data_IF_061751935690
#
_entry.id   IF_061751935690
#
_cell.length_a   1.000
_cell.length_b   1.000
_cell.length_c   1.000
_cell.angle_alpha   90.00
_cell.angle_beta   90.00
_cell.angle_gamma   90.00
#
_symmetry.space_group_name_H-M   'P 1'
#
loop_
_entity.id
_entity.type
_entity.pdbx_description
1 polymer ?
#
# COMPACT_ATOMS: atom_id res chain seq x y z
N UNK A 1 -15.43 -40.44 33.94
CA UNK A 1 -14.55 -39.75 32.18
C UNK A 1 -15.63 -38.90 31.70
N UNK A 2 -16.34 -37.98 32.75
CA UNK A 2 -17.35 -36.79 32.16
C UNK A 2 -17.11 -35.71 33.15
N UNK A 3 -16.12 -34.85 32.71
CA UNK A 3 -15.73 -33.59 33.90
C UNK A 3 -14.71 -32.74 33.05
N UNK A 4 -13.78 -32.80 32.19
CA UNK A 4 -12.91 -32.32 31.59
C UNK A 4 -13.51 -31.18 30.25
N UNK A 5 -14.37 -31.72 30.05
CA UNK A 5 -14.84 -30.85 28.57
C UNK A 5 -15.92 -29.71 28.90
N UNK A 6 -16.37 -29.55 30.35
CA UNK A 6 -16.88 -28.60 30.74
C UNK A 6 -15.87 -26.86 30.69
N UNK A 7 -14.61 -27.40 31.30
CA UNK A 7 -13.89 -26.24 32.05
C UNK A 7 -13.07 -25.16 30.09
N UNK A 8 -12.73 -26.18 29.88
CA UNK A 8 -12.70 -25.69 28.32
C UNK A 8 -13.71 -24.70 27.72
N UNK A 9 -14.76 -25.06 27.68
CA UNK A 9 -16.13 -24.44 27.56
C UNK A 9 -16.45 -22.83 28.19
N UNK A 10 -15.98 -22.85 29.13
CA UNK A 10 -16.10 -22.09 29.90
C UNK A 10 -14.72 -20.70 29.84
N UNK A 11 -13.82 -21.41 29.71
CA UNK A 11 -12.38 -20.58 29.38
C UNK A 11 -12.65 -19.74 28.15
N UNK A 12 -12.99 -20.44 27.28
CA UNK A 12 -13.41 -20.17 26.09
C UNK A 12 -14.62 -19.17 25.62
N UNK A 13 -15.70 -18.93 26.45
CA UNK A 13 -17.10 -17.97 26.48
C UNK A 13 -16.21 -16.99 27.47
N UNK A 14 -15.48 -17.14 28.19
CA UNK A 14 -14.86 -16.24 28.71
C UNK A 14 -13.98 -14.92 27.80
N UNK A 15 -13.07 -15.51 27.64
CA UNK A 15 -12.03 -15.09 26.52
C UNK A 15 -13.12 -14.30 25.24
N UNK A 16 -13.85 -14.99 24.61
CA UNK A 16 -15.34 -14.15 24.16
C UNK A 16 -15.55 -13.01 24.71
N UNK A 17 -16.04 -13.22 25.62
CA UNK A 17 -16.96 -11.74 26.40
C UNK A 17 -16.11 -10.80 26.77
N UNK A 18 -14.78 -11.22 26.66
CA UNK A 18 -13.71 -10.06 27.12
C UNK A 18 -12.87 -9.13 25.57
N UNK A 19 -13.04 -10.35 24.30
CA UNK A 19 -12.97 -9.84 23.36
C UNK A 19 -13.93 -8.52 22.81
N UNK A 20 -15.26 -8.73 22.99
CA UNK A 20 -16.59 -8.10 22.93
C UNK A 20 -16.44 -6.43 23.41
N UNK A 21 -16.20 -7.10 25.03
CA UNK A 21 -16.35 -5.83 26.08
C UNK A 21 -15.36 -4.91 25.31
N UNK A 22 -13.92 -4.94 25.26
CA UNK A 22 -13.16 -4.12 24.96
C UNK A 22 -13.08 -3.01 23.69
N UNK A 23 -13.65 -4.13 22.76
CA UNK A 23 -14.17 -2.99 21.05
C UNK A 23 -15.37 -2.48 21.86
N UNK A 24 -16.55 -2.78 22.21
CA UNK A 24 -17.69 -1.65 22.45
C UNK A 24 -16.90 -1.24 23.43
N UNK A 25 -17.06 -1.54 24.25
CA UNK A 25 -16.12 -0.34 25.31
C UNK A 25 -15.04 1.19 25.11
N UNK A 26 -14.30 0.68 23.92
CA UNK A 26 -13.53 1.60 23.02
C UNK A 26 -14.52 2.57 22.06
N UNK A 27 -15.54 2.36 21.46
CA UNK A 27 -16.79 2.42 20.65
C UNK A 27 -17.35 3.10 21.95
N UNK A 28 -17.75 3.13 23.32
CA UNK A 28 -18.86 3.41 23.53
C UNK A 28 -17.89 5.14 24.36
N UNK A 29 -16.92 4.90 24.85
CA UNK A 29 -15.97 5.71 25.91
C UNK A 29 -15.70 7.38 24.39
N UNK A 30 -16.45 7.29 23.43
CA UNK A 30 -15.81 8.35 22.64
C UNK A 30 -17.86 8.90 22.15
N UNK A 31 -18.86 8.67 23.10
CA UNK A 31 -20.19 9.37 23.04
C UNK A 31 -20.86 9.93 23.66
N UNK A 32 -20.01 9.09 25.03
CA UNK A 32 -20.29 10.34 25.88
C UNK A 32 -19.08 11.21 26.81
N UNK A 33 -19.13 12.74 26.26
CA UNK A 33 -18.75 13.34 27.48
C UNK A 33 -18.86 14.73 27.26
N UNK A 34 -19.79 15.71 26.86
CA UNK A 34 -20.32 16.91 27.16
C UNK A 34 -21.36 17.21 28.44
N UNK A 35 -20.20 18.04 29.20
CA UNK A 35 -19.90 18.94 30.03
C UNK A 35 -20.79 18.17 31.43
N UNK A 36 -19.55 19.11 32.51
CA UNK A 36 -19.81 19.39 33.97
C UNK A 36 -19.16 18.11 34.82
N UNK A 37 -17.88 17.84 35.23
CA UNK A 37 -17.85 18.01 36.51
C UNK A 37 -16.04 18.18 36.72
N UNK A 38 -16.43 19.05 37.74
CA UNK A 38 -14.97 20.30 38.35
C UNK A 38 -13.58 19.03 38.42
N UNK A 39 -12.25 19.61 38.22
CA UNK A 39 -11.10 19.44 38.68
C UNK A 39 -10.67 18.82 39.88
N UNK A 40 -10.52 17.46 39.31
CA UNK A 40 -9.28 16.65 40.20
C UNK A 40 -8.20 16.05 39.77
N UNK A 41 -8.40 15.78 38.17
CA UNK A 41 -7.97 14.77 37.47
C UNK A 41 -6.58 14.61 36.33
N UNK A 42 -6.09 16.08 36.45
CA UNK A 42 -5.35 16.99 35.15
C UNK A 42 -4.20 16.19 35.57
N UNK A 43 -3.60 16.21 36.91
CA UNK A 43 -2.18 15.66 37.47
C UNK A 43 -1.81 14.40 37.61
N UNK A 44 -2.79 13.63 37.77
CA UNK A 44 -2.60 11.94 37.68
C UNK A 44 -2.60 11.86 36.18
N UNK A 45 -3.62 12.37 35.33
CA UNK A 45 -4.00 11.93 33.91
C UNK A 45 -2.59 12.11 33.29
N UNK A 46 -1.77 13.55 33.60
CA UNK A 46 -0.80 13.43 32.91
C UNK A 46 0.82 12.99 33.84
N UNK A 47 0.56 12.21 34.62
CA UNK A 47 1.64 11.79 35.31
C UNK A 47 1.77 10.21 34.99
N UNK A 48 0.29 9.75 34.46
CA UNK A 48 0.33 8.30 33.81
C UNK A 48 0.65 8.66 32.80
N UNK A 49 0.28 9.42 31.85
CA UNK A 49 1.31 10.08 30.31
C UNK A 49 2.83 9.74 30.80
N UNK A 50 2.92 10.84 31.63
CA UNK A 50 4.35 10.95 31.67
C UNK A 50 5.12 9.48 32.08
N UNK A 51 4.27 8.77 32.86
CA UNK A 51 5.34 7.29 33.34
C UNK A 51 4.90 6.18 31.77
N UNK A 52 3.77 6.69 30.93
CA UNK A 52 3.86 5.62 29.84
C UNK A 52 4.34 6.63 29.14
N UNK A 53 4.96 7.59 28.91
CA UNK A 53 6.45 8.42 28.35
C UNK A 53 7.54 7.57 28.54
N UNK A 54 7.74 7.65 29.67
CA UNK A 54 8.74 7.24 30.34
C UNK A 54 9.40 5.92 30.24
N UNK A 55 8.04 5.14 30.26
CA UNK A 55 8.31 3.75 30.46
C UNK A 55 8.17 3.18 28.99
N UNK A 56 7.84 3.89 28.07
CA UNK A 56 8.23 3.92 26.51
C UNK A 56 9.50 4.73 26.29
N UNK A 57 9.88 5.39 26.84
CA UNK A 57 11.67 6.09 26.75
C UNK A 57 12.68 5.23 27.19
N UNK A 58 11.96 4.32 28.23
CA UNK A 58 13.11 3.17 29.05
C UNK A 58 12.81 2.01 28.04
N UNK A 59 11.95 1.86 27.84
CA UNK A 59 11.71 0.47 26.65
C UNK A 59 12.28 0.28 25.47
N UNK A 60 12.76 1.79 24.75
CA UNK A 60 13.05 2.09 23.95
C UNK A 60 14.81 2.31 23.49
N UNK A 61 15.33 1.18 24.25
CA UNK A 61 16.92 1.36 23.98
C UNK A 61 17.10 1.12 22.68
N UNK A 62 16.88 2.28 21.59
CA UNK A 62 17.24 2.03 20.38
C UNK A 62 18.54 1.53 20.48
N UNK A 63 19.21 0.39 19.80
CA UNK A 63 20.26 -0.08 19.95
C UNK A 63 21.23 0.85 18.54
N UNK A 64 22.43 1.46 18.90
CA UNK A 64 22.80 1.91 17.79
C UNK A 64 23.77 1.15 16.77
N UNK A 65 23.99 1.28 16.23
CA UNK A 65 24.59 0.60 14.82
C UNK A 65 26.10 0.05 15.28
N UNK A 66 26.87 0.73 16.28
CA UNK A 66 28.19 0.06 17.03
C UNK A 66 27.77 -1.18 17.64
N UNK A 67 26.14 -0.92 18.70
CA UNK A 67 25.46 -2.19 20.09
C UNK A 67 25.41 -3.37 19.15
N UNK A 68 25.28 -3.44 17.82
CA UNK A 68 25.16 -4.07 16.75
C UNK A 68 25.70 -4.92 15.69
N UNK A 69 26.73 -4.23 15.59
CA UNK A 69 28.09 -4.58 14.90
C UNK A 69 29.04 -5.28 15.93
N UNK A 70 29.09 -4.84 17.73
CA UNK A 70 29.69 -5.25 18.65
C UNK A 70 29.41 -6.91 18.90
N UNK A 71 27.93 -7.23 18.73
CA UNK A 71 26.82 -8.47 19.15
C UNK A 71 27.41 -8.93 17.95
N UNK A 72 27.52 -8.95 16.63
CA UNK A 72 27.92 -9.63 15.56
C UNK A 72 29.38 -10.08 16.31
N UNK A 73 30.81 -9.83 16.27
CA UNK A 73 32.07 -10.01 16.94
C UNK A 73 31.91 -10.77 18.02
N UNK A 74 30.88 -10.27 19.09
CA UNK A 74 31.09 -11.19 20.17
C UNK A 74 30.59 -12.56 20.09
N UNK A 75 28.84 -12.48 19.51
CA UNK A 75 28.41 -13.84 19.42
C UNK A 75 27.17 -13.61 17.99
N UNK A 76 28.10 -14.15 17.00
CA UNK A 76 27.78 -14.50 15.92
C UNK A 76 26.23 -15.61 15.72
N UNK A 77 26.41 -16.56 16.80
CA UNK A 77 24.83 -17.31 16.80
C UNK A 77 23.93 -16.01 17.29
N UNK A 78 24.06 -15.28 18.27
CA UNK A 78 22.90 -14.63 18.98
C UNK A 78 22.57 -13.86 17.94
N UNK A 79 23.49 -12.85 16.77
CA UNK A 79 23.13 -12.29 15.49
C UNK A 79 22.46 -13.01 14.95
N UNK A 80 22.71 -13.51 14.62
CA UNK A 80 21.90 -14.63 13.06
C UNK A 80 20.19 -15.31 14.12
N UNK A 81 20.38 -15.41 15.01
CA UNK A 81 19.18 -15.65 15.33
C UNK A 81 18.47 -14.57 15.88
N UNK A 82 19.10 -13.57 16.10
CA UNK A 82 18.08 -12.15 16.20
C UNK A 82 17.76 -12.15 14.63
N UNK A 83 18.29 -12.00 13.77
CA UNK A 83 17.92 -11.78 12.16
C UNK A 83 16.92 -12.73 11.79
N UNK A 84 17.04 -14.10 12.21
CA UNK A 84 16.34 -15.10 11.96
C UNK A 84 15.03 -14.68 12.40
N UNK A 85 14.36 -14.26 14.01
CA UNK A 85 13.80 -13.63 14.32
C UNK A 85 12.85 -12.36 13.56
N UNK A 86 13.37 -11.53 13.37
CA UNK A 86 12.57 -10.29 12.41
C UNK A 86 12.65 -10.78 11.23
N UNK A 87 13.16 -11.91 10.18
CA UNK A 87 12.36 -11.95 8.97
C UNK A 87 11.31 -13.29 9.82
N UNK A 88 11.09 -13.95 10.82
CA UNK A 88 10.27 -14.37 10.76
C UNK A 88 8.78 -13.48 11.35
N UNK A 89 9.10 -12.37 12.12
CA UNK A 89 8.07 -11.29 12.34
C UNK A 89 7.63 -10.66 10.99
N UNK A 90 8.63 -10.25 10.18
CA UNK A 90 8.02 -9.78 9.01
C UNK A 90 7.26 -10.69 7.81
N UNK A 91 7.81 -12.26 7.94
CA UNK A 91 7.03 -13.29 6.98
C UNK A 91 5.53 -13.53 7.66
N UNK A 92 5.36 -13.74 9.38
CA UNK A 92 4.28 -13.48 9.44
C UNK A 92 3.06 -12.20 9.50
N UNK A 93 4.24 -11.09 9.58
CA UNK A 93 3.10 -9.73 9.25
C UNK A 93 2.73 -9.79 7.82
N UNK A 94 3.39 -10.04 6.63
CA UNK A 94 3.19 -9.99 5.23
C UNK A 94 2.08 -10.75 5.50
N UNK A 95 2.42 -12.34 5.53
CA UNK A 95 1.08 -13.49 5.34
C UNK A 95 -0.34 -12.94 5.95
N UNK A 96 -0.16 -12.27 7.26
CA UNK A 96 -1.32 -11.57 7.45
C UNK A 96 -2.25 -10.73 6.56
N UNK A 97 -1.44 -10.07 6.15
CA UNK A 97 -1.90 -8.76 5.26
C UNK A 97 -2.20 -9.35 4.45
N UNK A 98 -1.61 -10.58 3.52
CA UNK A 98 -2.33 -11.28 2.60
C UNK A 98 -3.11 -11.91 2.41
N UNK A 99 -3.99 -12.27 3.41
CA UNK A 99 -5.02 -13.16 3.77
C UNK A 99 -5.93 -11.51 4.47
N UNK A 100 -5.78 -10.77 4.60
CA UNK A 100 -7.00 -9.90 4.94
C UNK A 100 -7.41 -9.19 3.66
N UNK A 101 -6.00 -8.90 2.96
CA UNK A 101 -6.29 -8.05 2.07
C UNK A 101 -7.29 -9.05 0.68
N UNK A 102 -7.02 -10.69 0.54
CA UNK A 102 -7.71 -11.17 0.22
C UNK A 102 -9.14 -11.58 0.64
N UNK A 103 -9.91 -11.35 2.00
CA UNK A 103 -10.58 -11.35 2.21
C UNK A 103 -11.67 -9.90 1.95
N UNK A 104 -10.93 -9.03 1.98
CA UNK A 104 -11.70 -8.30 1.87
C UNK A 104 -12.17 -8.04 0.00
N UNK A 105 -11.11 -8.34 -0.53
CA UNK A 105 -11.66 -8.33 -2.29
C UNK A 105 -12.68 -9.59 -2.44
N UNK A 106 -12.49 -10.75 -1.62
CA UNK A 106 -13.80 -11.28 -2.00
C UNK A 106 -14.77 -11.23 -0.98
N UNK A 107 -15.14 -9.79 -0.27
CA UNK A 107 -16.26 -9.02 0.03
C UNK A 107 -16.76 -10.40 1.66
N UNK A 108 -15.82 -11.42 1.98
CA UNK A 108 -15.87 -12.44 3.18
C UNK A 108 -16.01 -11.27 4.30
N UNK A 109 -14.39 -10.47 4.52
CA UNK A 109 -14.93 -9.46 5.64
C UNK A 109 -14.67 -8.05 4.88
N UNK A 110 -15.29 -7.07 5.66
CA UNK A 110 -14.95 -6.02 5.74
C UNK A 110 -14.48 -4.89 6.78
N UNK A 111 -12.48 -4.92 6.71
CA UNK A 111 -12.04 -4.59 7.76
C UNK A 111 -11.81 -2.84 7.75
N UNK A 112 -12.13 -2.54 6.87
CA UNK A 112 -12.03 -0.91 6.77
C UNK A 112 -13.51 -0.23 6.62
N UNK A 113 -14.57 -1.14 7.24
CA UNK A 113 -15.57 -0.71 7.75
C UNK A 113 -15.61 0.94 8.24
N UNK A 114 -16.34 1.98 7.33
CA UNK A 114 -16.09 3.11 8.00
C UNK A 114 -15.05 3.92 8.45
N UNK A 115 -13.71 3.16 7.71
CA UNK A 115 -12.58 3.85 8.28
C UNK A 115 -11.80 4.66 6.94
N UNK A 116 -11.81 6.26 7.59
CA UNK A 116 -11.07 7.24 6.20
C UNK A 116 -9.61 6.01 5.74
N UNK A 117 -9.14 6.66 4.77
CA UNK A 117 -8.08 6.21 3.99
C UNK A 117 -6.65 6.33 5.08
N UNK A 118 -6.26 7.28 5.64
CA UNK A 118 -5.07 7.77 6.62
C UNK A 118 -4.98 6.39 7.33
N UNK A 119 -6.42 5.65 8.19
CA UNK A 119 -6.23 4.93 8.92
C UNK A 119 -5.86 3.70 8.53
N UNK A 120 -6.34 2.99 7.38
CA UNK A 120 -5.57 1.82 6.84
C UNK A 120 -4.71 0.95 7.50
N UNK A 121 -3.21 1.63 7.34
CA UNK A 121 -2.14 1.24 7.58
C UNK A 121 -2.28 0.92 9.12
N UNK A 122 -3.06 1.69 10.18
CA UNK A 122 -2.41 1.35 11.76
C UNK A 122 -3.99 0.23 12.09
N UNK A 123 -5.16 0.27 11.20
CA UNK A 123 -6.12 -1.08 11.30
C UNK A 123 -4.95 -2.34 10.99
N UNK A 124 -4.30 -2.29 9.83
CA UNK A 124 -3.70 -3.72 9.11
C UNK A 124 -3.16 -3.79 10.55
N UNK A 125 -1.82 -3.20 11.52
CA UNK A 125 -1.23 -3.26 12.21
C UNK A 125 -1.79 -3.48 13.47
N UNK A 126 -2.65 -3.37 13.88
CA UNK A 126 -3.77 -2.96 14.63
C UNK A 126 -4.11 -5.71 14.95
N UNK A 127 -4.23 -5.60 13.45
CA UNK A 127 -4.61 -7.19 13.21
C UNK A 127 -3.24 -7.94 13.01
N UNK A 128 -2.66 -6.95 12.97
CA UNK A 128 -0.89 -7.92 13.23
C UNK A 128 -0.82 -8.50 14.42
N UNK A 129 -0.69 -6.98 15.23
CA UNK A 129 -0.29 -7.28 16.77
C UNK A 129 -1.26 -8.04 17.47
N UNK A 130 -2.44 -8.06 17.00
CA UNK A 130 -3.59 -9.24 17.70
C UNK A 130 -3.53 -10.42 17.50
N UNK A 131 -3.28 -10.77 16.11
CA UNK A 131 -2.71 -11.94 15.51
C UNK A 131 -1.55 -13.10 16.07
N UNK A 132 -0.68 -11.86 16.25
CA UNK A 132 0.53 -12.53 16.92
C UNK A 132 0.57 -12.46 18.32
N UNK A 133 0.06 -11.89 18.72
CA UNK A 133 -0.68 -12.42 20.08
C UNK A 133 -1.28 -13.42 20.47
N UNK A 134 -2.24 -13.92 19.80
CA UNK A 134 -2.98 -15.08 19.28
C UNK A 134 -2.31 -16.26 19.19
N UNK A 135 -1.48 -15.86 17.84
CA UNK A 135 -0.50 -16.69 17.46
C UNK A 135 0.65 -18.02 18.37
N UNK A 136 0.93 -16.41 19.40
CA UNK A 136 2.12 -16.82 20.98
C UNK A 136 1.54 -17.82 21.82
N UNK A 137 0.25 -17.33 21.88
CA UNK A 137 -0.81 -18.05 22.97
C UNK A 137 -1.31 -19.84 23.04
N UNK A 138 -1.17 -19.80 21.49
CA UNK A 138 -1.28 -21.22 21.43
C UNK A 138 0.34 -22.34 21.66
N UNK A 139 0.11 -22.69 22.45
CA UNK A 139 1.23 -23.78 22.87
C UNK A 139 1.89 -24.66 21.53
N UNK A 140 1.38 -24.84 20.81
CA UNK A 140 1.62 -25.57 19.29
C UNK A 140 2.44 -24.53 18.36
N UNK A 141 2.35 -23.31 18.64
CA UNK A 141 3.07 -22.48 17.46
C UNK A 141 4.51 -22.49 17.69
N UNK A 142 5.12 -22.35 16.70
CA UNK A 142 6.55 -21.96 16.08
C UNK A 142 6.98 -20.81 16.90
N UNK A 143 8.08 -20.57 17.33
CA UNK A 143 8.82 -19.44 17.54
C UNK A 143 8.82 -18.48 16.56
N UNK A 144 8.93 -16.85 16.72
CA UNK A 144 9.20 -16.30 15.54
C UNK A 144 10.49 -16.90 14.58
N UNK A 145 11.47 -16.66 15.46
CA UNK A 145 12.86 -17.69 15.30
C UNK A 145 12.74 -18.69 13.92
N UNK A 146 11.70 -19.71 14.39
CA UNK A 146 11.73 -20.96 13.94
C UNK A 146 10.59 -21.01 12.91
N UNK A 147 9.79 -19.69 12.61
CA UNK A 147 9.25 -19.20 11.55
C UNK A 147 10.42 -18.54 10.30
N UNK A 148 11.31 -17.88 10.77
CA UNK A 148 12.52 -17.19 9.76
C UNK A 148 13.25 -18.69 9.66
N UNK A 149 13.03 -19.29 10.03
CA UNK A 149 14.50 -20.36 9.84
C UNK A 149 13.78 -21.58 9.01
N UNK A 150 12.28 -22.25 9.04
CA UNK A 150 12.03 -22.57 8.37
C UNK A 150 11.74 -21.78 6.81
N UNK A 151 11.20 -20.65 6.88
CA UNK A 151 11.27 -19.91 5.57
C UNK A 151 12.02 -19.91 4.52
N UNK A 152 13.20 -19.62 5.41
CA UNK A 152 14.32 -19.20 4.75
C UNK A 152 14.83 -20.81 4.08
N UNK A 153 14.57 -22.39 4.94
CA UNK A 153 14.96 -23.72 4.22
C UNK A 153 13.89 -23.72 3.41
N UNK A 154 12.33 -23.78 3.37
CA UNK A 154 11.50 -24.10 2.42
C UNK A 154 10.24 -22.79 2.81
N UNK A 155 9.93 -22.04 2.10
CA UNK A 155 9.56 -20.76 1.95
C UNK A 155 7.84 -21.32 1.45
N UNK A 156 7.94 -22.07 0.83
CA UNK A 156 6.55 -22.87 0.27
C UNK A 156 5.46 -23.59 1.48
N UNK A 157 6.70 -24.16 2.23
CA UNK A 157 5.82 -25.06 3.16
C UNK A 157 5.54 -24.60 4.27
N UNK A 158 6.46 -23.20 4.72
CA UNK A 158 6.72 -22.60 6.22
C UNK A 158 4.80 -21.36 5.67
N UNK A 159 4.69 -20.93 4.32
CA UNK A 159 3.78 -20.29 3.70
C UNK A 159 2.38 -20.86 3.98
N UNK A 160 2.13 -22.52 3.63
CA UNK A 160 1.08 -23.40 3.66
C UNK A 160 0.50 -23.26 5.20
N UNK A 161 1.48 -23.90 5.97
CA UNK A 161 1.11 -23.69 7.48
C UNK A 161 0.46 -22.67 8.18
N UNK A 162 1.02 -21.20 7.95
CA UNK A 162 0.75 -19.93 8.69
C UNK A 162 -0.56 -19.15 7.68
N UNK A 163 -0.60 -19.95 6.60
CA UNK A 163 -1.69 -19.35 5.82
C UNK A 163 -3.40 -20.15 6.41
N UNK A 164 -3.17 -21.56 6.90
CA UNK A 164 -4.29 -22.03 7.07
C UNK A 164 -4.33 -21.76 9.10
N UNK A 165 -3.75 -21.36 9.81
CA UNK A 165 -3.51 -20.76 10.86
C UNK A 165 -4.26 -18.96 10.91
N UNK A 166 -3.73 -18.54 10.29
CA UNK A 166 -4.25 -16.86 10.00
C UNK A 166 -5.58 -16.73 9.53
N UNK A 167 -5.60 -17.96 8.38
CA UNK A 167 -7.21 -17.54 7.67
C UNK A 167 -7.99 -18.21 8.77
N UNK A 168 -7.97 -19.03 9.39
CA UNK A 168 -8.77 -19.65 10.94
C UNK A 168 -9.41 -18.75 11.74
N UNK A 169 -7.94 -17.94 12.26
CA UNK A 169 -8.00 -17.28 12.89
C UNK A 169 -8.44 -15.70 12.88
N UNK A 170 -8.89 -15.09 11.42
CA UNK A 170 -9.57 -14.17 11.01
C UNK A 170 -10.71 -14.09 10.49
N UNK A 171 -11.64 -15.41 10.58
CA UNK A 171 -12.45 -16.06 9.83
C UNK A 171 -12.80 -15.78 11.49
N UNK A 172 -12.61 -16.53 12.09
CA UNK A 172 -12.69 -17.15 13.89
C UNK A 172 -13.16 -15.64 14.40
N UNK A 173 -12.39 -14.71 14.06
CA UNK A 173 -12.26 -13.26 14.77
C UNK A 173 -13.78 -12.18 14.75
N UNK A 174 -14.61 -13.09 12.93
CA UNK A 174 -15.01 -12.32 12.56
C UNK A 174 -16.39 -12.92 12.58
N UNK A 175 -16.77 -14.20 13.06
CA UNK A 175 -17.38 -15.16 13.27
C UNK A 175 -18.98 -14.30 13.88
N UNK A 176 -18.64 -12.98 14.73
CA UNK A 176 -19.91 -12.51 15.87
C UNK A 176 -20.08 -11.14 14.71
N UNK A 177 -19.75 -10.77 13.81
CA UNK A 177 -19.85 -10.31 12.97
C UNK A 177 -20.96 -10.33 12.54
N UNK A 178 -22.38 -9.68 11.85
CA UNK A 178 -23.27 -9.59 11.06
C UNK A 178 -22.63 -10.22 9.94
N UNK A 179 -23.54 -11.31 9.53
CA UNK A 179 -22.70 -12.06 7.69
C UNK A 179 -23.02 -10.78 7.44
N UNK A 180 -21.85 -10.05 6.34
CA UNK A 180 -22.32 -9.25 5.76
C UNK A 180 -23.30 -10.43 4.48
N UNK A 181 -24.27 -9.46 4.19
CA UNK A 181 -25.29 -10.14 2.93
C UNK A 181 -24.21 -10.71 1.89
N UNK A 182 -24.66 -12.21 1.60
CA UNK A 182 -23.91 -12.90 0.52
C UNK A 182 -23.73 -11.53 -0.88
N UNK A 183 -22.51 -10.84 -0.82
CA UNK A 183 -22.65 -9.96 -1.27
C UNK A 183 -21.80 -10.43 -2.29
N UNK A 184 -21.90 -10.14 -3.51
CA UNK A 184 -20.91 -10.61 -4.61
C UNK A 184 -19.58 -9.75 -4.71
N UNK A 185 -18.74 -10.76 -4.81
CA UNK A 185 -17.29 -9.96 -4.37
C UNK A 185 -17.03 -8.38 -5.07
N UNK A 186 -16.44 -7.52 -4.78
CA UNK A 186 -15.84 -6.82 -5.34
C UNK A 186 -16.02 -6.67 -6.96
N UNK A 187 -16.57 -6.39 -7.51
CA UNK A 187 -17.06 -6.37 -9.06
C UNK A 187 -15.89 -5.63 -9.88
N UNK A 188 -14.67 -5.61 -10.15
CA UNK A 188 -13.81 -4.49 -10.51
C UNK A 188 -13.95 -4.85 -12.29
N UNK A 189 -14.93 -4.55 -13.01
CA UNK A 189 -15.12 -4.52 -14.77
C UNK A 189 -14.32 -3.59 -15.58
N UNK A 190 -12.94 -3.63 -14.62
CA UNK A 190 -11.69 -2.80 -15.44
C UNK A 190 -11.86 -3.69 -17.26
N UNK A 191 -11.18 -3.20 -18.14
CA UNK A 191 -11.05 -3.77 -19.38
C UNK A 191 -9.87 -5.05 -19.21
N UNK A 192 -9.72 -5.80 -19.64
CA UNK A 192 -8.57 -7.03 -19.76
C UNK A 192 -7.51 -6.59 -20.37
N UNK A 193 -6.21 -6.50 -19.82
CA UNK A 193 -4.91 -6.36 -20.60
C UNK A 193 -4.24 -6.79 -19.54
N UNK A 194 -2.74 -6.89 -20.66
CA UNK A 194 -1.05 -7.15 -20.20
C UNK A 194 -1.02 -5.75 -20.32
N UNK A 195 -0.83 -5.35 -18.47
CA UNK A 195 0.77 -4.26 -18.26
C UNK A 195 2.07 -4.57 -19.30
N UNK A 196 1.87 -3.32 -20.16
CA UNK A 196 2.79 -4.01 -21.24
C UNK A 196 4.39 -4.11 -20.41
N UNK A 197 5.06 -5.06 -20.54
CA UNK A 197 6.72 -4.96 -20.20
C UNK A 197 7.83 -4.55 -20.80
N UNK A 198 8.06 -2.93 -20.46
CA UNK A 198 8.61 -1.93 -21.23
C UNK A 198 10.35 -2.50 -21.15
N UNK A 199 10.57 -3.72 -21.58
CA UNK A 199 12.12 -4.41 -21.58
C UNK A 199 12.00 -5.04 -22.45
N UNK A 200 11.26 -5.57 -23.23
CA UNK A 200 11.35 -6.68 -23.86
C UNK A 200 12.86 -7.05 -24.77
N UNK A 201 13.54 -5.83 -25.13
CA UNK A 201 14.67 -5.90 -26.10
C UNK A 201 15.77 -5.12 -25.27
N UNK A 202 15.56 -4.37 -23.40
CA UNK A 202 16.73 -4.06 -22.75
C UNK A 202 17.88 -4.31 -22.77
N UNK A 203 19.09 -3.69 -22.35
CA UNK A 203 20.06 -3.67 -21.61
C UNK A 203 19.73 -3.52 -20.48
N UNK A 204 20.01 -4.90 -19.50
CA UNK A 204 19.95 -5.39 -17.69
C UNK A 204 20.21 -4.08 -17.04
N UNK A 205 19.32 -3.04 -17.07
CA UNK A 205 19.39 -1.91 -16.22
C UNK A 205 19.21 -3.35 -14.62
N UNK A 206 20.14 -2.97 -13.51
CA UNK A 206 19.81 -3.77 -12.07
C UNK A 206 18.73 -3.20 -11.26
N UNK A 207 18.11 -1.73 -11.42
CA UNK A 207 17.13 -0.79 -10.89
C UNK A 207 15.55 -1.10 -11.31
N UNK A 208 15.32 -1.97 -12.85
CA UNK A 208 14.47 -2.11 -13.23
C UNK A 208 13.83 -3.86 -13.16
N UNK A 209 12.53 -3.31 -12.05
CA UNK A 209 11.74 -4.67 -12.90
C UNK A 209 10.75 -4.70 -13.91
N UNK A 210 11.22 -5.62 -14.55
CA UNK A 210 11.04 -6.26 -15.55
C UNK A 210 10.01 -7.26 -16.05
N UNK A 211 9.36 -7.57 -14.62
CA UNK A 211 8.10 -8.65 -14.69
C UNK A 211 6.54 -7.66 -15.46
N UNK A 212 5.98 -8.60 -16.57
CA UNK A 212 4.91 -8.03 -16.77
C UNK A 212 3.87 -8.47 -15.79
N UNK A 213 2.42 -7.41 -15.49
CA UNK A 213 1.52 -7.97 -15.14
C UNK A 213 0.17 -8.13 -16.09
N UNK A 214 -0.55 -8.77 -15.53
CA UNK A 214 -1.88 -9.39 -16.44
C UNK A 214 -3.13 -8.90 -15.45
N UNK A 215 -4.46 -7.92 -15.95
CA UNK A 215 -5.57 -7.48 -15.19
C UNK A 215 -6.64 -8.32 -15.48
N UNK A 216 -6.23 -9.77 -16.83
CA UNK A 216 -7.37 -10.68 -17.20
C UNK A 216 -8.01 -11.26 -16.03
N UNK A 217 -7.11 -11.78 -14.95
CA UNK A 217 -7.45 -12.65 -14.14
C UNK A 217 -7.65 -12.04 -12.77
N UNK A 218 -7.19 -10.65 -12.57
CA UNK A 218 -6.72 -9.85 -11.66
C UNK A 218 -6.94 -8.66 -11.95
N UNK A 219 -8.12 -8.22 -12.21
CA UNK A 219 -8.33 -6.36 -12.33
C UNK A 219 -7.73 -5.40 -11.42
N UNK A 220 -7.76 -6.20 -10.20
CA UNK A 220 -6.72 -5.39 -8.93
C UNK A 220 -5.47 -4.79 -9.54
N UNK A 221 -4.95 -5.38 -10.30
CA UNK A 221 -3.94 -5.28 -10.65
C UNK A 221 -3.23 -4.17 -11.59
N UNK A 222 -4.00 -3.45 -11.83
CA UNK A 222 -4.33 -2.19 -12.44
C UNK A 222 -3.74 -1.00 -11.70
N UNK A 223 -4.10 -1.52 -9.95
CA UNK A 223 -3.70 -0.20 -9.20
C UNK A 223 -2.39 -0.45 -9.00
N UNK A 224 -1.58 -1.22 -9.40
CA UNK A 224 0.20 -1.54 -9.09
C UNK A 224 0.82 -0.09 -9.53
N UNK A 225 -0.17 0.14 -10.89
CA UNK A 225 1.01 1.28 -11.81
C UNK A 225 -0.33 2.65 -11.32
N UNK A 226 -1.36 2.74 -10.43
CA UNK A 226 -1.75 3.85 -10.34
C UNK A 226 -1.44 4.93 -9.22
N UNK A 227 -1.59 6.20 -9.33
CA UNK A 227 -1.46 7.16 -8.15
C UNK A 227 -2.14 6.91 -6.83
N UNK A 228 -2.40 6.83 -6.12
CA UNK A 228 -3.13 6.57 -4.87
C UNK A 228 -3.44 7.68 -4.34
N UNK A 229 -4.12 8.57 -5.05
CA UNK A 229 -5.03 10.02 -4.77
C UNK A 229 -6.35 10.25 -5.01
N UNK A 230 -6.98 10.52 -3.96
CA UNK A 230 -9.07 10.72 -4.14
C UNK A 230 -9.21 11.11 -5.47
N UNK A 231 -8.86 12.44 -5.96
CA UNK A 231 -9.41 12.61 -7.04
C UNK A 231 -8.69 12.52 -8.46
N UNK A 232 -7.29 11.53 -8.47
CA UNK A 232 -7.29 10.80 -9.36
C UNK A 232 -8.08 9.83 -9.52
N UNK A 233 -8.24 8.84 -8.66
CA UNK A 233 -9.40 7.68 -8.34
C UNK A 233 -10.43 8.50 -9.12
N UNK A 234 -11.18 8.68 -8.33
CA UNK A 234 -12.70 9.36 -8.38
C UNK A 234 -12.67 9.75 -10.02
N UNK A 235 -12.22 10.66 -10.66
CA UNK A 235 -11.63 10.97 -11.99
C UNK A 235 -11.95 9.59 -12.86
N UNK A 236 -10.75 8.74 -12.44
CA UNK A 236 -10.59 7.26 -12.63
C UNK A 236 -12.37 6.29 -13.32
N UNK A 237 -13.05 6.66 -11.85
CA UNK A 237 -14.06 5.59 -11.58
C UNK A 237 -14.78 6.08 -12.47
N UNK A 238 -14.91 7.25 -12.62
CA UNK A 238 -15.96 8.16 -13.86
C UNK A 238 -16.39 7.65 -14.40
N UNK A 239 -14.77 7.64 -15.23
CA UNK A 239 -14.67 7.38 -16.39
C UNK A 239 -15.19 5.69 -17.17
N UNK A 240 -14.34 4.71 -16.42
CA UNK A 240 -14.68 3.59 -16.49
C UNK A 240 -15.80 2.87 -15.75
N UNK A 241 -16.31 3.58 -14.97
CA UNK A 241 -17.44 2.88 -13.74
C UNK A 241 -18.61 3.40 -13.54
N UNK A 242 -19.47 3.62 -14.27
CA UNK A 242 -20.76 4.69 -14.74
C UNK A 242 -21.77 3.79 -13.62
N UNK A 243 -21.44 2.31 -13.32
CA UNK A 243 -23.12 1.66 -12.69
C UNK A 243 -22.39 1.25 -11.25
N UNK A 244 -20.89 1.14 -10.70
CA UNK A 244 -20.58 0.41 -9.77
C UNK A 244 -21.02 0.97 -8.74
N UNK A 245 -21.34 0.31 -7.32
CA UNK A 245 -21.39 0.99 -6.14
C UNK A 245 -19.46 1.75 -4.91
N UNK A 246 -18.69 1.15 -6.38
CA UNK A 246 -17.65 1.33 -5.65
C UNK A 246 -17.27 3.09 -5.43
N UNK A 247 -16.78 3.24 -4.20
CA UNK A 247 -16.29 4.33 -3.85
C UNK A 247 -15.09 4.75 -3.66
N UNK A 248 -14.61 6.02 -3.97
CA UNK A 248 -13.06 5.97 -3.96
C UNK A 248 -11.94 5.80 -2.60
N UNK A 249 -12.85 6.17 -1.76
CA UNK A 249 -12.41 5.63 -0.30
C UNK A 249 -11.71 4.26 -0.42
N UNK A 250 -13.40 3.19 -0.54
CA UNK A 250 -12.56 1.96 -0.78
C UNK A 250 -11.32 1.33 -1.78
N UNK A 251 -11.39 2.11 -2.57
CA UNK A 251 -10.09 1.71 -3.44
C UNK A 251 -8.76 1.91 -3.07
N UNK A 252 -8.97 3.82 -2.51
CA UNK A 252 -7.66 4.01 -1.68
C UNK A 252 -7.38 3.15 -0.23
N UNK A 253 -8.31 2.34 0.26
CA UNK A 253 -7.87 1.52 1.42
C UNK A 253 -7.74 0.25 1.06
N UNK A 254 -7.72 -0.19 -0.73
CA UNK A 254 -7.33 -1.31 -1.22
C UNK A 254 -5.47 -0.93 -1.66
N UNK A 255 -5.56 0.55 -2.65
CA UNK A 255 -4.24 0.96 -2.57
C UNK A 255 -3.29 0.59 -1.94
N UNK A 256 -3.97 1.33 -0.10
CA UNK A 256 -2.86 1.68 0.94
C UNK A 256 -2.59 0.20 1.37
N UNK A 257 -3.48 -0.55 1.51
CA UNK A 257 -3.28 -2.23 1.77
C UNK A 257 -2.22 -3.16 0.95
N UNK A 258 -2.70 -2.76 -0.52
CA UNK A 258 -1.62 -3.42 -1.61
C UNK A 258 -0.22 -2.70 -1.13
N UNK A 259 -0.21 -1.66 -0.92
CA UNK A 259 1.10 -0.48 -0.47
C UNK A 259 1.80 -1.44 0.39
N UNK A 260 1.22 -1.08 1.87
CA UNK A 260 1.89 -2.06 2.44
C UNK A 260 2.14 -3.52 2.86
N UNK A 261 1.06 -4.45 2.18
CA UNK A 261 1.88 -5.82 2.08
C UNK A 261 3.09 -5.82 0.82
N UNK A 262 3.06 -4.70 0.16
CA UNK A 262 4.49 -4.78 -1.02
C UNK A 262 5.92 -4.25 -0.18
N UNK A 263 5.75 -2.92 1.04
CA UNK A 263 6.55 -3.03 1.85
C UNK A 263 7.17 -4.12 2.67
N UNK A 264 6.17 -4.62 2.91
CA UNK A 264 6.76 -5.83 4.16
C UNK A 264 6.78 -7.30 3.33
N UNK A 265 6.99 -7.27 1.76
CA UNK A 265 7.17 -8.04 1.04
C UNK A 265 8.67 -7.95 0.33
N UNK A 266 8.74 -6.63 0.20
CA UNK A 266 10.33 -5.71 -0.06
C UNK A 266 11.31 -6.18 1.24
N UNK A 267 10.82 -5.85 2.22
CA UNK A 267 11.60 -6.32 3.10
C UNK A 267 11.69 -7.82 3.72
N UNK A 268 10.71 -8.71 3.85
CA UNK A 268 11.21 -10.16 3.79
C UNK A 268 12.09 -10.49 2.71
N UNK A 269 12.00 -10.24 1.62
CA UNK A 269 12.74 -10.55 0.35
C UNK A 269 14.69 -10.08 0.79
N UNK A 270 14.46 -8.76 1.06
CA UNK A 270 15.84 -8.28 1.49
C UNK A 270 16.29 -8.82 2.97
N UNK A 271 15.42 -9.22 3.88
CA UNK A 271 15.93 -9.70 5.17
C UNK A 271 16.14 -11.09 4.74
N UNK A 272 15.51 -11.70 3.97
CA UNK A 272 16.01 -13.38 3.60
C UNK A 272 17.28 -13.32 2.93
N UNK A 273 17.44 -12.14 2.09
CA UNK A 273 18.96 -12.04 1.68
C UNK A 273 20.08 -11.87 2.63
N UNK A 274 19.82 -11.14 3.13
CA UNK A 274 21.17 -10.38 4.35
C UNK A 274 21.19 -11.99 5.61
N UNK A 275 20.49 -12.68 5.37
CA UNK A 275 20.74 -13.90 6.61
C UNK A 275 21.80 -14.17 6.89
N UNK A 276 22.84 -14.89 5.59
CA UNK A 276 23.98 -15.21 5.77
C UNK A 276 24.98 -14.28 4.88
N UNK A 277 24.80 -13.09 4.95
CA UNK A 277 26.02 -11.57 4.37
C UNK A 277 27.04 -10.94 5.59
N UNK A 278 27.95 -11.08 5.64
CA UNK A 278 28.15 -9.98 6.26
C UNK A 278 27.67 -8.39 6.72
N UNK A 279 27.48 -8.03 7.69
CA UNK A 279 26.53 -6.78 7.90
C UNK A 279 27.36 -5.62 7.45
N UNK A 280 28.86 -5.73 7.53
CA UNK A 280 30.01 -5.09 7.17
C UNK A 280 29.78 -4.48 5.88
N UNK A 281 29.38 -5.47 4.96
CA UNK A 281 29.55 -5.27 3.42
C UNK A 281 28.56 -4.19 2.74
N UNK A 282 27.33 -4.10 3.79
CA UNK A 282 26.28 -3.29 3.43
C UNK A 282 26.36 -1.88 3.80
N UNK A 283 27.00 -1.49 4.87
CA UNK A 283 26.93 -0.33 5.72
C UNK A 283 26.77 0.93 4.28
N UNK A 284 26.49 1.67 4.68
CA UNK A 284 26.07 3.31 4.12
C UNK A 284 24.85 2.65 3.07
N UNK A 285 24.61 1.55 2.65
CA UNK A 285 23.64 1.46 1.62
C UNK A 285 22.41 1.29 2.46
N UNK A 286 21.15 1.68 1.22
CA UNK A 286 19.93 1.46 1.89
C UNK A 286 19.80 -0.05 2.67
N UNK A 287 20.30 -0.58 2.28
CA UNK A 287 19.73 -1.81 3.24
C UNK A 287 20.87 -2.15 4.50
N UNK A 288 21.42 -1.64 5.11
CA UNK A 288 21.97 -1.61 6.16
C UNK A 288 20.84 -1.74 7.51
N UNK A 289 20.32 -0.65 7.17
CA UNK A 289 18.67 -0.57 8.38
C UNK A 289 17.95 -2.05 8.51
N UNK A 290 17.98 -2.28 7.38
CA UNK A 290 17.19 -3.98 7.19
C UNK A 290 17.64 -4.79 7.80
N UNK A 291 19.30 -5.03 8.01
CA UNK A 291 20.54 -5.70 8.30
C UNK A 291 20.44 -5.94 9.92
N UNK A 292 20.44 -4.54 10.43
CA UNK A 292 20.48 -3.87 11.71
C UNK A 292 19.18 -3.83 12.52
N UNK A 293 18.47 -3.73 11.78
CA UNK A 293 16.56 -3.77 12.81
C UNK A 293 16.69 -2.48 13.02
N UNK A 294 17.64 -1.26 12.30
CA UNK A 294 17.09 0.01 12.95
C UNK A 294 16.41 1.07 12.09
N UNK A 295 15.93 2.02 12.45
CA UNK A 295 15.23 2.98 11.81
C UNK A 295 16.30 3.31 10.39
N UNK A 296 15.32 4.30 9.51
CA UNK A 296 15.70 4.21 8.15
C UNK A 296 15.82 5.90 8.63
N UNK A 297 16.24 6.87 8.73
CA UNK A 297 16.16 8.34 9.63
C UNK A 297 16.48 8.97 8.29
N UNK A 298 17.18 8.81 7.25
CA UNK A 298 17.55 9.54 6.31
C UNK A 298 16.46 9.08 5.03
N UNK A 299 15.24 8.64 4.86
CA UNK A 299 14.62 7.75 4.32
C UNK A 299 15.08 7.48 2.96
N UNK A 300 16.38 6.87 2.86
CA UNK A 300 17.20 5.88 1.77
C UNK A 300 16.45 5.25 1.06
N UNK A 301 15.78 4.23 1.64
CA UNK A 301 15.23 3.05 1.56
C UNK A 301 13.68 4.20 0.64
N UNK A 302 13.20 4.71 1.03
CA UNK A 302 12.00 5.75 -0.12
C UNK A 302 12.59 6.23 -1.29
N UNK A 303 13.64 6.85 -1.33
CA UNK A 303 14.17 7.55 -2.56
C UNK A 303 14.85 6.59 -3.41
N UNK A 304 15.31 5.68 -2.98
CA UNK A 304 15.83 3.95 -3.45
C UNK A 304 14.62 3.48 -4.07
N UNK A 305 13.54 3.00 -3.44
CA UNK A 305 12.20 2.76 -4.28
C UNK A 305 11.57 3.84 -5.35
N UNK A 306 11.94 5.11 -5.07
CA UNK A 306 11.45 5.63 -6.22
C UNK A 306 12.58 6.01 -7.39
N UNK A 307 13.77 5.59 -7.09
CA UNK A 307 14.41 5.54 -8.52
C UNK A 307 14.04 4.21 -8.84
N UNK A 308 13.95 3.08 -8.20
CA UNK A 308 13.28 1.88 -9.19
C UNK A 308 11.74 2.24 -9.56
N UNK A 309 10.94 2.39 -9.16
CA UNK A 309 9.69 2.66 -9.95
C UNK A 309 9.88 4.13 -11.14
N UNK A 310 11.03 4.61 -10.95
CA UNK A 310 11.29 5.45 -12.40
C UNK A 310 11.93 4.78 -13.62
N UNK A 311 13.01 3.54 -13.05
CA UNK A 311 13.49 2.96 -13.42
C UNK A 311 13.02 1.64 -14.33
N UNK A 312 12.08 1.29 -13.50
CA UNK A 312 10.53 0.00 -14.05
C UNK A 312 9.65 0.53 -14.77
N UNK A 313 9.56 2.15 -14.95
CA UNK A 313 8.84 2.70 -15.92
C UNK A 313 7.27 2.72 -15.40
N UNK A 314 7.43 2.31 -14.10
CA UNK A 314 6.01 2.34 -13.62
C UNK A 314 4.52 3.15 -13.72
N UNK A 315 4.95 4.26 -14.01
CA UNK A 315 4.00 5.38 -14.37
C UNK A 315 3.56 5.54 -15.95
N UNK A 316 4.42 5.09 -16.18
CA UNK A 316 4.33 5.15 -17.51
C UNK A 316 3.82 3.35 -18.50
N UNK A 317 3.45 2.55 -17.42
CA UNK A 317 2.42 0.88 -18.14
C UNK A 317 1.59 1.29 -18.21
N UNK A 318 0.49 2.79 -17.62
CA UNK A 318 -0.52 3.16 -17.78
C UNK A 318 -0.84 4.20 -18.49
N UNK A 319 0.51 4.89 -19.31
CA UNK A 319 0.13 5.83 -20.43
C UNK A 319 -0.58 5.73 -21.40
N UNK A 320 -0.66 4.73 -21.78
CA UNK A 320 -1.91 4.36 -23.23
C UNK A 320 -3.25 3.98 -22.58
N UNK A 321 -3.48 4.05 -21.27
CA UNK A 321 -4.58 4.04 -20.88
C UNK A 321 -5.50 5.36 -20.65
N UNK A 322 -6.54 5.41 -21.63
CA UNK A 322 -7.60 6.90 -21.51
C UNK A 322 -7.76 7.20 -20.07
N UNK A 323 -8.52 6.28 -19.61
CA UNK A 323 -9.26 7.11 -18.27
C UNK A 323 -8.05 7.19 -17.27
N UNK A 324 -7.15 6.42 -16.91
CA UNK A 324 -5.87 6.97 -16.11
C UNK A 324 -5.45 8.36 -16.45
N UNK A 325 -4.90 8.10 -17.75
CA UNK A 325 -4.03 9.52 -18.28
C UNK A 325 -4.66 10.40 -18.04
N UNK A 326 -6.22 10.07 -18.24
CA UNK A 326 -7.21 11.57 -18.34
C UNK A 326 -7.52 11.99 -16.52
N UNK A 327 -7.59 10.76 -15.45
CA UNK A 327 -7.72 11.37 -14.39
C UNK A 327 -6.51 11.72 -13.47
N UNK A 328 -4.85 10.91 -13.99
CA UNK A 328 -3.86 11.62 -13.71
C UNK A 328 -3.60 13.47 -13.74
N UNK A 329 -4.07 13.79 -14.65
CA UNK A 329 -4.27 15.31 -14.75
C UNK A 329 -5.30 16.15 -13.56
N UNK A 330 -5.60 15.36 -12.94
CA UNK A 330 -6.68 15.62 -11.57
C UNK A 330 -5.43 15.57 -10.33
N UNK A 331 -4.40 15.31 -10.57
CA UNK A 331 -3.80 15.58 -9.38
C UNK A 331 -3.08 17.16 -9.18
N UNK A 332 -3.42 17.78 -8.43
CA UNK A 332 -2.83 18.96 -7.67
C UNK A 332 -1.49 18.92 -7.56
N UNK A 333 -1.17 20.59 -7.85
CA UNK A 333 0.27 20.61 -7.82
C UNK A 333 0.95 20.86 -5.92
N UNK A 334 -0.34 21.12 -5.48
CA UNK A 334 0.19 21.25 -4.05
C UNK A 334 0.69 19.25 -2.94
N UNK A 335 0.22 18.55 -4.18
CA UNK A 335 0.37 16.73 -4.04
C UNK A 335 2.11 16.30 -4.24
N UNK A 336 2.76 17.13 -5.19
CA UNK A 336 3.61 16.83 -5.80
C UNK A 336 4.68 19.06 -5.65
N UNK A 337 4.75 19.11 -5.12
CA UNK A 337 5.46 20.57 -4.73
C UNK A 337 6.85 20.24 -4.53
N UNK A 338 6.96 19.41 -3.66
CA UNK A 338 8.20 19.14 -2.80
C UNK A 338 8.98 17.31 -3.85
N UNK A 339 10.06 17.38 -2.96
CA UNK A 339 10.65 15.99 -3.82
C UNK A 339 10.33 15.22 -2.73
N UNK A 340 10.17 15.25 -1.22
CA UNK A 340 9.78 14.35 -0.60
C UNK A 340 8.97 13.61 -0.89
N UNK A 341 7.79 14.60 -1.42
CA UNK A 341 5.88 14.22 -1.90
C UNK A 341 6.18 13.49 -2.73
N UNK A 342 6.96 13.93 -4.18
CA UNK A 342 7.13 12.91 -5.73
C UNK A 342 7.88 11.66 -5.02
N UNK A 343 8.68 11.36 -3.96
CA UNK A 343 9.21 10.20 -3.33
C UNK A 343 8.39 9.52 -2.88
N UNK A 344 7.73 9.71 -2.05
CA UNK A 344 6.57 9.27 -1.59
C UNK A 344 5.25 8.55 -2.15
N UNK A 345 5.28 9.19 -3.05
CA UNK A 345 4.11 8.67 -4.47
C UNK A 345 4.65 7.83 -5.43
N UNK A 346 5.89 7.81 -5.36
CA UNK A 346 6.41 6.80 -6.31
C UNK A 346 7.27 5.60 -5.35
N UNK A 347 7.62 5.81 -4.19
CA UNK A 347 7.84 4.48 -3.25
C UNK A 347 7.04 3.82 -3.14
N UNK A 348 5.07 4.72 -3.04
CA UNK A 348 3.96 4.18 -2.63
C UNK A 348 3.78 2.62 -4.04
N UNK A 349 3.97 3.43 -5.14
CA UNK A 349 3.63 2.69 -6.52
C UNK A 349 4.96 1.67 -6.42
N UNK A 350 5.57 1.72 -6.39
CA UNK A 350 6.79 0.91 -6.14
C UNK A 350 6.29 -0.68 -5.38
N UNK A 351 6.09 -0.40 -3.97
CA UNK A 351 5.67 -0.84 -3.09
C UNK A 351 4.33 -1.82 -3.41
N UNK A 352 3.54 -1.46 -4.03
CA UNK A 352 2.16 -1.85 -4.81
C UNK A 352 2.58 -3.06 -6.05
N UNK A 353 3.29 -2.39 -6.72
CA UNK A 353 4.03 -3.15 -7.81
C UNK A 353 4.98 -4.59 -7.30
N UNK A 354 5.49 -4.37 -6.72
CA UNK A 354 6.53 -5.09 -6.18
C UNK A 354 6.02 -6.20 -5.01
N UNK A 355 5.04 -5.64 -4.69
CA UNK A 355 3.88 -7.08 -3.35
C UNK A 355 2.97 -7.94 -4.54
N UNK A 356 2.56 -7.09 -5.91
CA UNK A 356 1.95 -7.97 -6.60
C UNK A 356 2.93 -8.65 -7.38
N UNK A 357 4.31 -8.25 -7.48
CA UNK A 357 4.87 -9.68 -8.36
C UNK A 357 5.80 -10.58 -7.86
N UNK A 358 5.85 -10.10 -6.41
CA UNK A 358 6.23 -11.19 -5.48
C UNK A 358 5.39 -12.11 -4.89
N UNK A 359 3.77 -11.68 -5.01
CA UNK A 359 3.02 -12.53 -5.16
C UNK A 359 2.63 -13.74 -6.52
N UNK A 360 3.27 -13.20 -7.18
CA UNK A 360 3.03 -14.20 -8.52
C UNK A 360 4.18 -14.76 -9.10
N UNK A 361 5.35 -13.87 -8.38
CA UNK A 361 6.63 -15.15 -8.39
C UNK A 361 7.89 -14.66 -7.79
N UNK A 362 7.89 -14.95 -6.63
CA UNK A 362 8.56 -14.62 -5.32
C UNK A 362 10.23 -14.98 -5.32
N UNK A 363 10.57 -16.10 -6.41
CA UNK A 363 11.51 -16.33 -6.62
C UNK A 363 12.56 -15.33 -7.59
N UNK A 364 11.83 -14.55 -8.87
CA UNK A 364 12.38 -13.68 -9.56
C UNK A 364 12.33 -12.44 -8.77
N UNK A 365 11.88 -12.01 -7.94
CA UNK A 365 11.78 -11.04 -6.67
C UNK A 365 12.77 -11.00 -6.08
N UNK A 366 13.12 -12.18 -5.35
CA UNK A 366 14.37 -12.62 -4.45
C UNK A 366 15.82 -12.44 -5.21
N UNK A 367 15.48 -12.92 -6.15
CA UNK A 367 16.75 -12.91 -7.32
C UNK A 367 17.22 -11.56 -7.86
N UNK A 368 15.72 -10.70 -8.25
CA UNK A 368 16.16 -9.67 -8.16
C UNK A 368 16.95 -8.63 -6.98
N UNK A 369 16.08 -9.13 -5.87
CA UNK A 369 17.06 -8.34 -4.72
C UNK A 369 18.42 -8.49 -4.35
N UNK A 370 18.84 -9.55 -4.69
CA UNK A 370 20.64 -10.37 -4.06
C UNK A 370 21.23 -9.71 -5.32
N UNK A 371 20.84 -9.59 -6.95
CA UNK A 371 21.97 -8.80 -7.96
C UNK A 371 21.47 -7.45 -7.58
N UNK A 372 20.61 -6.67 -7.03
CA UNK A 372 20.66 -5.00 -6.69
C UNK A 372 21.05 -5.14 -5.00
N UNK A 373 21.57 -6.38 -4.31
CA UNK A 373 22.68 -6.02 -3.29
C UNK A 373 23.92 -5.59 -3.40
N UNK A 374 23.87 -6.94 -4.72
CA UNK A 374 25.58 -7.16 -5.42
C UNK A 374 25.86 -5.60 -6.33
N UNK A 375 24.81 -5.34 -6.87
CA UNK A 375 25.08 -4.00 -7.48
C UNK A 375 25.49 -2.61 -6.88
N UNK A 376 24.75 -2.55 -5.62
CA UNK A 376 25.36 -1.87 -4.49
C UNK A 376 26.26 -1.89 -3.55
N UNK A 377 27.07 -3.17 -3.74
CA UNK A 377 28.13 -3.60 -2.87
C UNK A 377 29.48 -2.97 -3.76
N UNK A 378 29.44 -3.38 -5.10
CA UNK A 378 30.33 -2.94 -6.13
C UNK A 378 30.40 -1.64 -6.34
N UNK A 379 29.32 -0.57 -5.92
CA UNK A 379 29.23 0.92 -6.24
C UNK A 379 28.94 1.52 -5.14
N UNK A 380 29.18 1.11 -3.87
CA UNK A 380 29.08 1.68 -2.18
C UNK A 380 29.40 3.52 -2.22
N UNK A 381 31.02 3.64 -3.07
CA UNK A 381 31.64 4.94 -3.35
C UNK A 381 31.06 5.94 -4.27
N UNK A 382 30.13 5.98 -4.75
CA UNK A 382 29.30 6.31 -5.91
C UNK A 382 28.07 7.31 -5.30
N UNK A 383 27.62 8.01 -3.97
CA UNK A 383 26.38 8.44 -3.80
C UNK A 383 26.11 9.55 -4.92
N UNK A 384 27.29 10.62 -5.13
CA UNK A 384 26.58 11.19 -6.57
C UNK A 384 26.07 10.56 -7.61
N UNK A 385 26.15 9.15 -8.17
CA UNK A 385 25.57 8.46 -9.23
C UNK A 385 24.09 8.20 -8.64
N UNK A 386 23.65 8.12 -7.53
CA UNK A 386 22.27 7.69 -6.94
C UNK A 386 21.74 8.92 -6.99
N UNK A 387 22.27 10.17 -6.38
CA UNK A 387 21.82 11.11 -6.22
C UNK A 387 21.30 12.03 -7.68
N UNK A 388 22.41 11.90 -8.14
CA UNK A 388 21.48 12.00 -9.85
C UNK A 388 20.42 10.58 -9.98
N UNK A 389 20.28 10.04 -10.12
CA UNK A 389 19.25 8.82 -10.79
C UNK A 389 18.45 9.53 -10.00
N UNK A 390 18.15 9.82 -8.87
CA UNK A 390 16.85 10.36 -7.74
C UNK A 390 16.24 12.02 -8.69
N UNK A 391 17.52 12.80 -8.76
CA UNK A 391 17.43 13.96 -9.85
C UNK A 391 16.06 13.77 -10.54
N UNK A 392 16.68 12.47 -11.68
CA UNK A 392 16.23 12.18 -12.98
C UNK A 392 14.60 11.65 -12.64
N UNK A 393 15.18 10.57 -12.00
CA UNK A 393 13.48 10.10 -11.12
C UNK A 393 12.43 11.04 -11.30
N UNK A 394 12.70 12.73 -10.42
CA UNK A 394 11.84 13.38 -9.76
C UNK A 394 11.56 13.94 -11.01
N UNK A 395 12.30 14.86 -11.69
CA UNK A 395 12.21 15.29 -12.90
C UNK A 395 11.36 14.55 -14.13
N UNK A 396 11.08 13.56 -14.27
CA UNK A 396 10.37 12.41 -15.07
C UNK A 396 8.97 12.62 -14.59
N UNK A 397 8.93 12.26 -13.23
CA UNK A 397 7.38 12.46 -12.44
C UNK A 397 6.84 13.38 -13.01
N UNK A 398 7.86 14.77 -12.95
CA UNK A 398 7.06 16.01 -13.20
C UNK A 398 6.55 15.94 -14.30
N UNK A 399 7.33 15.76 -15.54
CA UNK A 399 7.50 15.67 -16.72
C UNK A 399 5.71 14.99 -17.38
N UNK A 400 6.05 13.52 -16.61
CA UNK A 400 4.97 12.92 -17.12
C UNK A 400 3.35 13.35 -16.29
N UNK A 401 3.26 14.34 -15.41
CA UNK A 401 1.87 14.90 -14.58
C UNK A 401 1.83 15.46 -15.73
N UNK A 402 2.89 16.88 -15.78
CA UNK A 402 2.45 18.28 -16.90
C UNK A 402 2.19 17.45 -17.93
N UNK A 403 3.19 16.64 -18.61
CA UNK A 403 2.12 16.42 -20.35
C UNK A 403 0.70 16.11 -19.86
N UNK A 404 0.71 15.00 -19.00
CA UNK A 404 -0.63 15.00 -18.67
C UNK A 404 -1.91 15.89 -19.11
N UNK A 405 -1.51 16.89 -17.55
CA UNK A 405 -2.43 18.16 -17.12
C UNK A 405 -2.53 19.04 -18.42
N UNK A 406 -1.30 19.22 -19.49
CA UNK A 406 -1.43 19.91 -20.33
C UNK A 406 -2.50 19.11 -21.85
N UNK A 407 -2.08 18.18 -22.00
CA UNK A 407 -3.12 17.54 -22.89
C UNK A 407 -4.60 17.19 -22.93
N UNK A 408 -4.81 17.10 -21.30
CA UNK A 408 -6.08 17.30 -21.46
C UNK A 408 -6.36 19.34 -21.28
N UNK A 409 -6.25 19.88 -21.01
CA UNK A 409 -6.50 21.39 -21.22
C UNK A 409 -6.43 21.74 -22.93
N UNK A 410 -5.18 20.66 -23.29
CA UNK A 410 -5.86 21.12 -24.82
C UNK A 410 -7.14 20.44 -25.12
N UNK A 411 -7.54 19.28 -25.00
CA UNK A 411 -8.59 18.45 -25.19
C UNK A 411 -9.62 19.19 -25.04
N UNK A 412 -9.73 20.14 -23.99
CA UNK A 412 -10.92 20.89 -23.32
C UNK A 412 -11.09 22.24 -24.06
N UNK A 413 -9.89 22.72 -24.54
CA UNK A 413 -9.93 24.10 -25.33
C UNK A 413 -10.39 23.35 -26.61
N UNK A 414 -10.18 22.75 -27.09
CA UNK A 414 -10.60 22.08 -28.63
C UNK A 414 -11.96 21.52 -28.53
N UNK A 415 -12.62 21.34 -27.21
CA UNK A 415 -13.67 20.60 -27.35
C UNK A 415 -14.33 22.02 -27.15
N UNK A 416 -14.34 22.60 -26.23
CA UNK A 416 -14.90 24.16 -26.28
C UNK A 416 -14.79 24.97 -27.76
N UNK A 417 -14.07 25.54 -28.25
CA UNK A 417 -13.73 25.08 -29.91
C UNK A 417 -15.04 25.03 -30.50
N UNK A 418 -14.99 23.60 -30.21
CA UNK A 418 -15.94 23.04 -31.56
C UNK A 418 -17.61 23.37 -30.58
N UNK A 419 -17.59 23.08 -29.70
CA UNK A 419 -19.04 23.82 -29.25
C UNK A 419 -19.23 25.26 -29.05
N UNK A 420 -18.48 26.08 -29.38
CA UNK A 420 -18.80 27.40 -29.98
C UNK A 420 -19.00 27.68 -31.04
N UNK A 421 -18.22 26.66 -32.03
CA UNK A 421 -18.63 26.21 -33.19
C UNK A 421 -19.83 26.19 -33.62
N UNK A 422 -20.16 24.95 -33.12
CA UNK A 422 -21.67 24.52 -33.02
C UNK A 422 -23.05 25.41 -32.55
N UNK A 423 -22.78 26.10 -31.69
CA UNK A 423 -23.75 26.96 -31.11
C UNK A 423 -24.15 28.41 -32.21
N UNK A 424 -22.71 28.75 -32.81
CA UNK A 424 -22.66 29.64 -33.58
C UNK A 424 -23.36 29.40 -34.64
N UNK A 425 -23.39 28.15 -35.30
CA UNK A 425 -24.18 27.55 -36.28
C UNK A 425 -25.49 27.66 -36.18
N UNK A 426 -25.78 27.24 -34.88
CA UNK A 426 -27.23 27.11 -34.29
C UNK A 426 -28.15 28.34 -34.64
N UNK A 427 -27.24 29.61 -34.20
CA UNK A 427 -27.57 30.89 -34.15
C UNK A 427 -28.19 31.58 -35.46
N UNK A 428 -26.77 31.29 -36.47
CA UNK A 428 -26.88 31.72 -37.85
C UNK A 428 -27.86 31.09 -38.49
N UNK A 429 -28.50 29.89 -38.01
CA UNK A 429 -29.60 29.50 -38.82
C UNK A 429 -30.85 29.92 -38.24
N UNK A 430 -30.99 30.00 -36.63
CA UNK A 430 -32.33 30.51 -35.93
C UNK A 430 -32.75 32.22 -36.98
N UNK A 431 -31.68 33.21 -36.80
CA UNK A 431 -31.61 34.20 -37.72
C UNK A 431 -31.85 34.20 -38.66
N UNK A 432 -31.53 33.66 -39.52
CA UNK A 432 -31.49 33.24 -41.24
C UNK A 432 -32.98 32.80 -40.71
N UNK A 433 -34.16 32.15 -39.74
CA UNK A 433 -35.11 31.51 -39.98
C UNK A 433 -36.08 33.01 -39.86
N UNK A 434 -35.70 33.60 -39.34
CA UNK A 434 -36.34 34.75 -38.30
C UNK A 434 -36.14 36.42 -39.69
N UNK A 435 -35.44 36.17 -40.56
CA UNK A 435 -35.17 37.03 -41.59
C UNK A 435 -35.72 36.28 -42.62
N UNK A 436 -36.40 34.82 -42.82
CA UNK A 436 -37.19 34.80 -43.89
C UNK A 436 -38.20 34.45 -43.22
N UNK A 437 -38.92 34.73 -41.71
CA UNK A 437 -40.59 34.78 -41.24
C UNK A 437 -40.25 36.72 -41.76
N UNK A 438 -39.78 37.39 -41.14
CA UNK A 438 -39.88 38.98 -41.43
C UNK A 438 -39.89 39.02 -43.03
N UNK A 439 -39.11 38.24 -43.66
CA UNK A 439 -39.58 38.53 -44.95
C UNK A 439 -40.94 38.33 -45.93
N UNK A 440 -41.52 37.10 -45.47
CA UNK A 440 -42.42 36.60 -45.69
C UNK A 440 -43.78 37.22 -45.01
N UNK A 441 -43.30 37.84 -43.79
CA UNK A 441 -44.76 39.08 -43.24
C UNK A 441 -44.67 40.21 -44.07
N UNK A 442 -43.44 40.33 -44.49
CA UNK A 442 -43.33 41.84 -45.27
C UNK A 442 -43.96 41.63 -46.73
N UNK A 443 -44.10 41.01 -47.19
CA UNK A 443 -44.47 40.25 -48.35
C UNK A 443 -46.28 39.74 -47.78
N UNK A 444 -46.48 39.41 -47.57
CA UNK A 444 -48.12 39.79 -46.86
C UNK A 444 -48.64 41.45 -46.99
N UNK A 445 -47.87 42.37 -46.24
CA UNK A 445 -48.57 43.59 -46.48
C UNK A 445 -47.74 44.47 -47.09
N UNK A 446 -47.51 44.20 -48.11
CA UNK A 446 -47.30 44.92 -49.32
C UNK A 446 -48.57 44.87 -50.38
N UNK A 447 -49.77 45.93 -50.45
CA UNK A 447 -49.81 46.70 -51.38
C UNK A 447 -49.47 46.63 -52.79
#
# INVERSE_FOLDING_TARGET
MFSYISLRNSLCAQNKKYFSRTISQSLAKRKSNSNDELFLDSSINTMEQILTILRNAHGTKTETRETILDQYDSDLNAFRQRLLSFLGDDVFSLRTVDILIDLQLRNDIDIFKDSPSNHTKTVLQRYISAFRDQYSRDSLSFSMKDIGKSFKENAQKTNSLLNNKIRRTALNAMKDMPPGHKNSPLNFEFCQFNLYNPFRNGTADPFALRKGLSTKKHPTNLFSAMVNNEKVIRGFLSLIDKKSPTTPTVVQNIMTAQSFHGDLAFKVAVKWALVDTDPRSLLETPFEFYHLGTPDEMNKINQFKAIVASRSMLLKRLAWFYPYRKSLAMLEEKNFDSKEKIVAIMADIFDRFFGICYKLDAKYCEQWVQNLMDFYSHNIKNEAFLDRLLEESVAEFREVVSKSSFNTFGARWSQNLQYNKRSHLTDSKAEKQLVNEARALLQTQGV
#
